data_IF_665793364162
#
_entry.id   IF_665793364162
#
_cell.length_a   1.000
_cell.length_b   1.000
_cell.length_c   1.000
_cell.angle_alpha   90.00
_cell.angle_beta   90.00
_cell.angle_gamma   90.00
#
_symmetry.space_group_name_H-M   'P 1'
#
loop_
_entity.id
_entity.type
_entity.pdbx_description
1 polymer ?
#
# COMPACT_ATOMS: atom_id res chain seq x y z
N UNK A 1 -5.70 2.90 -20.67
CA UNK A 1 -5.03 2.75 -19.64
C UNK A 1 -2.84 2.14 -20.06
N UNK A 2 -2.75 2.15 -21.35
CA UNK A 2 -1.70 1.47 -22.25
C UNK A 2 -1.45 2.82 -22.34
N UNK A 3 -0.82 3.72 -21.90
CA UNK A 3 -0.35 5.01 -22.13
C UNK A 3 0.78 5.37 -20.71
N UNK A 4 -0.13 4.60 -19.62
CA UNK A 4 0.52 5.09 -18.19
C UNK A 4 1.61 4.05 -17.95
N UNK A 5 1.03 2.66 -18.76
CA UNK A 5 2.31 1.28 -18.55
C UNK A 5 3.30 1.35 -19.66
N UNK A 6 3.47 2.45 -20.65
CA UNK A 6 3.92 1.77 -21.42
C UNK A 6 5.48 2.36 -21.13
N UNK A 7 6.48 1.77 -21.21
CA UNK A 7 8.38 1.91 -20.77
C UNK A 7 8.17 2.79 -22.25
N UNK A 8 9.19 3.81 -22.15
CA UNK A 8 9.95 4.31 -23.30
C UNK A 8 10.97 3.68 -23.52
N UNK A 9 10.80 3.02 -25.22
CA UNK A 9 12.13 2.55 -25.98
C UNK A 9 13.57 2.64 -25.37
N UNK A 10 13.63 4.11 -25.21
CA UNK A 10 15.57 4.40 -24.99
C UNK A 10 15.77 4.59 -23.68
N UNK A 11 14.61 4.66 -22.28
CA UNK A 11 14.90 4.75 -21.24
C UNK A 11 14.78 3.44 -20.11
N UNK A 12 13.94 2.97 -20.93
CA UNK A 12 12.76 1.72 -20.51
C UNK A 12 12.07 1.81 -19.08
N UNK A 13 11.89 3.34 -18.73
CA UNK A 13 11.25 3.96 -17.78
C UNK A 13 9.47 4.21 -18.02
N UNK A 14 8.36 3.78 -17.66
CA UNK A 14 7.15 4.34 -17.80
C UNK A 14 6.80 5.69 -17.45
N UNK A 15 7.17 6.60 -18.66
CA UNK A 15 7.61 8.10 -18.04
C UNK A 15 6.32 8.87 -17.79
N UNK A 16 4.85 8.53 -18.45
CA UNK A 16 3.86 8.93 -17.96
C UNK A 16 3.41 8.72 -16.67
N UNK A 17 3.43 7.31 -16.40
CA UNK A 17 3.90 7.17 -14.96
C UNK A 17 4.80 7.83 -13.77
N UNK A 18 5.35 7.87 -14.24
CA UNK A 18 6.69 8.63 -13.40
C UNK A 18 5.81 10.08 -13.52
N UNK A 19 5.78 11.04 -14.35
CA UNK A 19 4.90 12.11 -14.36
C UNK A 19 3.76 12.63 -13.36
N UNK A 20 2.97 11.66 -13.40
CA UNK A 20 1.55 11.41 -12.48
C UNK A 20 2.28 11.21 -11.27
N UNK A 21 2.78 10.33 -10.59
CA UNK A 21 3.34 10.78 -9.65
C UNK A 21 4.04 11.51 -8.97
N UNK A 22 5.14 12.10 -9.45
CA UNK A 22 6.03 13.67 -9.32
C UNK A 22 4.80 15.08 -9.10
N UNK A 23 3.68 15.13 -10.14
CA UNK A 23 2.57 15.91 -10.07
C UNK A 23 1.63 15.89 -9.03
N UNK A 24 1.91 14.78 -8.61
CA UNK A 24 0.78 14.62 -7.02
C UNK A 24 2.02 14.76 -5.76
N UNK A 25 3.44 14.40 -6.16
CA UNK A 25 4.15 14.60 -4.66
C UNK A 25 4.48 16.07 -4.72
N UNK A 26 4.73 16.79 -5.75
CA UNK A 26 5.08 18.34 -5.79
C UNK A 26 3.31 19.42 -4.74
N UNK A 27 2.45 18.62 -5.41
CA UNK A 27 0.89 19.15 -5.05
C UNK A 27 1.00 18.45 -3.34
N UNK A 28 1.42 17.43 -3.15
CA UNK A 28 2.01 17.39 -1.62
C UNK A 28 2.70 18.35 -0.49
N UNK A 29 3.44 18.42 -1.61
CA UNK A 29 4.85 18.79 -0.64
C UNK A 29 3.90 20.68 -0.56
N UNK A 30 3.67 20.69 -1.09
CA UNK A 30 2.75 22.48 -1.41
C UNK A 30 2.00 22.82 0.02
N UNK A 31 1.25 21.12 -0.13
CA UNK A 31 0.25 21.16 0.83
C UNK A 31 -0.16 20.88 2.41
N UNK A 32 1.59 20.12 2.28
CA UNK A 32 1.64 19.61 3.76
C UNK A 32 2.48 19.73 4.44
N UNK A 33 2.97 19.60 5.86
CA UNK A 33 4.30 19.73 6.55
C UNK A 33 5.15 18.16 6.12
N UNK A 34 6.09 17.99 6.01
CA UNK A 34 6.82 16.65 6.30
C UNK A 34 6.31 15.68 7.65
N UNK A 35 6.15 16.28 8.57
CA UNK A 35 6.13 15.67 9.57
C UNK A 35 4.64 14.44 9.08
N UNK A 36 3.43 15.69 8.58
CA UNK A 36 2.01 15.26 8.46
C UNK A 36 2.19 14.48 7.59
N UNK A 37 2.92 14.53 6.32
CA UNK A 37 2.99 13.62 4.77
C UNK A 37 3.45 12.22 5.59
N UNK A 38 4.78 12.27 6.56
CA UNK A 38 5.63 11.00 6.96
C UNK A 38 4.60 10.35 7.78
N UNK A 39 3.67 10.98 8.79
CA UNK A 39 3.17 9.89 9.66
C UNK A 39 2.12 9.40 8.87
N UNK A 40 1.43 10.20 7.82
CA UNK A 40 0.01 9.71 7.18
C UNK A 40 1.05 8.45 5.77
N UNK A 41 1.96 8.54 5.52
CA UNK A 41 2.50 7.12 5.03
C UNK A 41 2.68 6.57 5.66
N UNK A 42 3.65 6.44 7.13
CA UNK A 42 3.52 5.68 8.10
C UNK A 42 2.53 4.25 8.11
N UNK A 43 1.50 5.36 8.71
CA UNK A 43 0.36 4.62 9.00
C UNK A 43 -0.35 3.99 7.98
N UNK A 44 -0.12 4.57 6.18
CA UNK A 44 -0.97 3.40 5.59
C UNK A 44 0.15 2.45 4.88
N UNK A 45 1.44 2.79 5.34
CA UNK A 45 2.03 1.44 5.17
C UNK A 45 2.39 0.50 5.85
N UNK A 46 1.88 0.97 7.62
CA UNK A 46 1.92 -0.06 8.39
C UNK A 46 0.66 -1.07 8.11
N UNK A 47 -0.46 -0.08 8.25
CA UNK A 47 -1.70 -0.75 7.74
C UNK A 47 -1.60 -1.75 6.90
N UNK A 48 -1.26 -1.88 5.39
CA UNK A 48 -0.75 -2.88 4.57
C UNK A 48 0.02 -3.78 4.90
N UNK A 49 1.03 -3.43 5.42
CA UNK A 49 1.89 -4.43 6.33
C UNK A 49 1.32 -5.30 6.88
N UNK A 50 0.44 -4.82 7.73
CA UNK A 50 -0.33 -5.75 8.65
C UNK A 50 -1.21 -6.47 8.16
N UNK A 51 -2.05 -5.99 6.98
CA UNK A 51 -2.97 -7.36 6.24
C UNK A 51 -2.00 -8.56 5.34
N UNK A 52 -0.78 -7.66 4.90
CA UNK A 52 0.27 -8.42 3.90
C UNK A 52 0.85 -9.73 5.25
N UNK A 53 1.11 -9.26 6.32
CA UNK A 53 1.67 -10.25 7.57
C UNK A 53 0.49 -11.27 7.80
N UNK A 54 -0.64 -11.18 7.91
CA UNK A 54 -1.79 -12.07 8.01
C UNK A 54 -1.95 -12.46 6.81
N UNK A 55 -2.03 -11.94 5.79
CA UNK A 55 -2.02 -12.48 4.30
C UNK A 55 -1.51 -13.85 4.25
N UNK A 56 -0.05 -13.70 4.90
CA UNK A 56 1.27 -15.01 4.92
C UNK A 56 0.77 -16.30 5.43
N UNK A 57 0.03 -15.46 6.93
CA UNK A 57 -0.52 -16.81 7.57
C UNK A 57 -1.44 -17.64 6.95
N UNK A 58 -2.58 -16.94 6.41
CA UNK A 58 -4.05 -17.76 5.29
C UNK A 58 -3.48 -18.36 4.11
N UNK A 59 -2.49 -17.88 3.70
CA UNK A 59 -1.75 -18.61 2.19
C UNK A 59 -1.42 -19.59 2.70
N UNK A 60 -0.66 -19.73 3.97
CA UNK A 60 -0.32 -20.93 4.35
C UNK A 60 -0.93 -22.29 5.01
N UNK A 61 -2.63 -21.64 5.17
CA UNK A 61 -3.36 -22.53 5.91
C UNK A 61 -4.02 -22.77 4.31
N UNK A 62 -4.05 -21.81 3.16
CA UNK A 62 -4.85 -22.39 1.81
C UNK A 62 -4.27 -23.00 1.20
N UNK A 63 -3.12 -23.17 0.83
CA UNK A 63 -2.44 -23.77 -0.27
C UNK A 63 -0.93 -24.30 0.69
N UNK A 64 -0.95 -25.19 1.53
CA UNK A 64 0.33 -26.12 1.84
C UNK A 64 1.17 -26.40 1.20
N UNK A 65 0.49 -26.76 -0.19
CA UNK A 65 1.50 -28.24 -1.35
C UNK A 65 1.99 -26.91 -2.16
N UNK A 66 1.75 -26.07 -2.29
CA UNK A 66 2.90 -24.41 -2.90
C UNK A 66 3.88 -24.43 -2.47
N UNK A 67 4.94 -24.93 -3.82
CA UNK A 67 6.30 -25.09 -4.07
C UNK A 67 7.02 -23.49 -3.40
N UNK A 68 7.55 -23.16 -2.16
CA UNK A 68 8.10 -22.12 -1.35
C UNK A 68 9.28 -22.02 -1.77
N UNK A 69 10.21 -21.01 -2.55
CA UNK A 69 11.20 -21.30 -2.87
C UNK A 69 12.08 -20.56 -1.59
N UNK A 70 11.52 -19.62 -1.07
CA UNK A 70 11.69 -19.10 0.61
C UNK A 70 10.65 -19.40 1.53
N UNK A 71 11.41 -20.37 2.94
CA UNK A 71 10.54 -20.49 3.93
C UNK A 71 11.20 -19.14 4.93
N UNK A 72 9.72 -18.55 5.42
CA UNK A 72 10.65 -17.44 6.66
C UNK A 72 10.95 -18.19 8.16
N UNK A 73 12.13 -18.21 8.25
CA UNK A 73 12.64 -18.74 9.25
C UNK A 73 11.69 -18.45 10.35
N UNK A 74 11.73 -19.34 11.44
CA UNK A 74 10.87 -18.94 12.83
C UNK A 74 9.42 -19.00 13.02
N UNK A 75 9.09 -19.17 11.63
CA UNK A 75 7.26 -19.08 11.21
C UNK A 75 6.63 -20.02 12.50
N UNK A 76 5.82 -19.73 13.42
CA UNK A 76 5.15 -18.73 13.12
C UNK A 76 5.03 -17.14 14.04
N UNK A 77 6.23 -16.97 14.50
CA UNK A 77 6.61 -16.18 14.94
C UNK A 77 6.84 -14.66 14.80
N UNK A 78 7.70 -14.66 13.69
CA UNK A 78 7.82 -13.37 12.64
C UNK A 78 7.00 -12.66 12.31
N UNK A 79 5.44 -13.27 11.45
CA UNK A 79 4.27 -13.33 10.99
C UNK A 79 3.76 -12.51 12.33
N UNK A 80 3.62 -13.15 13.59
CA UNK A 80 3.29 -12.67 15.00
C UNK A 80 3.02 -11.58 15.37
N UNK A 81 4.69 -11.22 15.25
CA UNK A 81 5.22 -9.74 16.00
C UNK A 81 5.05 -8.90 14.57
N UNK A 82 5.14 -9.04 14.14
CA UNK A 82 4.89 -7.79 12.41
C UNK A 82 3.59 -7.65 12.97
N UNK A 83 2.51 -8.80 12.88
CA UNK A 83 1.01 -8.25 13.32
C UNK A 83 0.52 -7.64 14.71
N UNK A 84 1.41 -7.89 15.36
CA UNK A 84 1.02 -7.01 16.64
C UNK A 84 1.89 -5.84 16.94
N UNK A 85 3.12 -5.59 16.24
CA UNK A 85 3.76 -4.50 15.85
C UNK A 85 2.59 -3.50 15.10
N UNK A 86 2.30 -3.90 14.16
CA UNK A 86 1.11 -3.16 13.16
C UNK A 86 0.19 -2.52 13.80
N UNK A 87 -0.33 -3.64 14.29
CA UNK A 87 -1.63 -3.43 14.38
C UNK A 87 -1.49 -2.09 16.24
N UNK A 88 -0.38 -2.64 16.61
CA UNK A 88 0.13 -1.25 17.61
C UNK A 88 0.16 0.45 16.85
N UNK A 89 1.19 0.36 16.06
CA UNK A 89 1.35 1.54 15.56
C UNK A 89 -0.40 2.41 14.55
N UNK A 90 -1.00 1.14 14.02
CA UNK A 90 -2.06 1.32 13.48
C UNK A 90 -3.23 2.10 14.75
N UNK A 91 -3.55 1.46 15.37
CA UNK A 91 -4.57 1.99 16.87
C UNK A 91 -3.64 3.27 17.62
N UNK A 92 -2.30 3.17 17.59
CA UNK A 92 -1.76 4.38 18.23
C UNK A 92 -1.70 5.35 17.50
N UNK A 93 -1.69 5.51 16.36
CA UNK A 93 -1.80 6.26 15.02
C UNK A 93 -3.56 6.78 15.36
N UNK A 94 -4.29 6.00 15.20
CA UNK A 94 -5.96 6.69 14.98
C UNK A 94 -6.47 7.08 16.55
N UNK A 95 -5.76 6.53 17.38
CA UNK A 95 -6.34 7.66 18.92
C UNK A 95 -5.09 8.90 18.62
N UNK A 96 -3.75 9.17 18.93
CA UNK A 96 -3.43 10.45 18.72
C UNK A 96 -3.31 11.19 17.65
N UNK A 97 -3.79 10.74 16.23
CA UNK A 97 -3.51 11.62 15.07
C UNK A 97 -5.10 10.79 13.92
N UNK A 98 -6.29 11.10 14.65
CA UNK A 98 -7.51 10.63 13.99
C UNK A 98 -7.99 11.59 13.09
N UNK A 99 -7.80 12.36 12.39
CA UNK A 99 -7.63 13.50 11.20
C UNK A 99 -7.16 12.41 9.84
N UNK A 100 -5.56 12.46 10.90
CA UNK A 100 -4.68 11.91 9.39
C UNK A 100 -4.87 10.43 8.85
N UNK A 101 -4.88 9.61 9.99
CA UNK A 101 -5.81 8.16 9.58
C UNK A 101 -6.75 8.20 8.65
N UNK A 102 -7.78 9.35 8.69
CA UNK A 102 -8.98 9.16 8.24
C UNK A 102 -8.62 9.82 6.58
N UNK A 103 -7.63 10.98 6.82
CA UNK A 103 -7.35 11.08 5.24
C UNK A 103 -6.65 9.73 4.56
N UNK A 104 -5.90 9.53 5.18
CA UNK A 104 -4.78 8.41 4.94
C UNK A 104 -5.47 7.00 4.03
N UNK A 105 -6.90 6.75 5.47
CA UNK A 105 -7.88 5.46 4.69
C UNK A 105 -8.57 6.05 3.70
N UNK A 106 -8.91 7.56 3.47
CA UNK A 106 -9.97 7.94 2.31
C UNK A 106 -9.27 8.01 1.01
N UNK A 107 -7.87 8.37 1.03
CA UNK A 107 -7.04 8.37 0.01
C UNK A 107 -6.91 7.23 -0.70
N UNK A 108 -6.88 5.83 0.39
CA UNK A 108 -6.92 4.85 -0.13
C UNK A 108 -7.79 4.16 -0.69
N UNK A 109 -8.88 4.13 -0.17
CA UNK A 109 -10.18 4.03 -1.08
C UNK A 109 -10.60 4.66 -1.81
N UNK A 110 -10.19 6.20 -2.57
CA UNK A 110 -10.23 6.63 -3.63
C UNK A 110 -9.48 5.52 -4.83
N UNK A 111 -8.37 4.85 -4.61
CA UNK A 111 -8.06 3.84 -5.54
C UNK A 111 -9.55 3.02 -5.74
N UNK A 112 -10.16 2.64 -5.01
CA UNK A 112 -10.97 1.51 -5.52
C UNK A 112 -12.39 2.02 -6.46
N UNK A 113 -13.10 3.35 -6.43
CA UNK A 113 -13.48 3.97 -7.45
C UNK A 113 -13.09 3.76 -8.85
N UNK A 114 -11.80 4.02 -8.75
CA UNK A 114 -10.56 4.16 -9.98
C UNK A 114 -10.71 2.92 -10.70
N UNK A 115 -10.45 1.54 -9.62
CA UNK A 115 -10.43 0.28 -10.20
C UNK A 115 -11.24 -0.44 -10.61
N UNK A 116 -13.21 -0.13 -10.11
CA UNK A 116 -13.91 -0.58 -10.18
C UNK A 116 -14.59 -0.27 -11.85
N UNK A 117 -14.64 1.36 -11.81
CA UNK A 117 -14.43 2.35 -13.74
C UNK A 117 -13.84 1.79 -14.29
N UNK A 118 -12.26 1.59 -13.84
CA UNK A 118 -11.47 0.64 -14.90
C UNK A 118 -11.97 -0.89 -15.35
N UNK A 119 -12.38 -1.60 -14.40
CA UNK A 119 -13.00 -3.07 -14.52
C UNK A 119 -14.03 -3.16 -15.63
N UNK A 120 -14.99 -1.96 -15.40
CA UNK A 120 -16.34 -2.22 -16.10
C UNK A 120 -15.80 -1.46 -17.61
N UNK A 121 -14.76 -0.82 -17.04
CA UNK A 121 -14.39 -0.53 -19.39
C UNK A 121 -13.45 -1.70 -19.66
N UNK A 122 -12.74 -2.28 -19.22
CA UNK A 122 -11.79 -3.40 -19.86
C UNK A 122 -12.39 -5.01 -19.73
N UNK A 123 -13.85 -4.79 -19.06
CA UNK A 123 -15.16 -5.86 -19.40
C UNK A 123 -15.82 -5.65 -20.64
N UNK A 124 -16.21 -4.20 -21.14
CA UNK A 124 -17.09 -4.06 -22.58
C UNK A 124 -15.97 -3.83 -24.04
#
# INVERSE_FOLDING_TARGET
>A
SEKIGKANIHTGVPVFGALIVDAIAIIMILLGNFSVLTDMLVFVMWLFNTMLSIAVIILRKHEPELTRPFKVPWYPIIPLISIIGGIFIVVSTIINQFILSLIGISLTLLGLPIYYYKQKQNRN
#
